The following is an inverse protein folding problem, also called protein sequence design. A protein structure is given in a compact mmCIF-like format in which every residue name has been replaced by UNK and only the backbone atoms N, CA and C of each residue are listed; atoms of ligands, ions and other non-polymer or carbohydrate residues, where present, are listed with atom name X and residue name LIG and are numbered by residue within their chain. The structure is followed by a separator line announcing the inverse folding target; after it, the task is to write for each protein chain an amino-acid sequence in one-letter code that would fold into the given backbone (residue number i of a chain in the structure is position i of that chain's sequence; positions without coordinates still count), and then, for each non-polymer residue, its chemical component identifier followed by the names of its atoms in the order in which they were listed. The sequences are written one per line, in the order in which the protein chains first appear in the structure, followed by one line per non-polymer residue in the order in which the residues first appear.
data_IF_343707856252
#
_entry.id   IF_343707856252
#
_cell.length_a   1.000
_cell.length_b   1.000
_cell.length_c   1.000
_cell.angle_alpha   90.00
_cell.angle_beta   90.00
_cell.angle_gamma   90.00
#
_symmetry.space_group_name_H-M   'P 1'
#
loop_
_entity.id
_entity.type
_entity.pdbx_description
1 polymer ?
#
# COMPACT_ATOMS: atom_id res chain seq x y z
N UNK A 1 1.34 31.28 -11.94
CA UNK A 1 3.19 31.49 -11.36
C UNK A 1 3.95 31.32 -12.20
N UNK A 2 5.28 31.93 -12.90
CA UNK A 2 6.39 31.64 -13.54
C UNK A 2 7.39 30.91 -12.51
N UNK A 3 8.14 30.41 -13.18
CA UNK A 3 8.93 29.84 -12.49
C UNK A 3 9.92 31.09 -11.59
N UNK A 4 10.42 31.73 -12.13
CA UNK A 4 11.30 33.29 -12.31
C UNK A 4 10.83 33.86 -10.86
N UNK A 5 8.79 34.20 -10.95
CA UNK A 5 8.57 34.81 -10.32
C UNK A 5 8.34 34.15 -8.37
N UNK A 6 8.90 32.67 -8.80
CA UNK A 6 8.28 31.96 -7.65
C UNK A 6 10.12 31.33 -6.83
N UNK A 7 11.09 31.81 -7.67
CA UNK A 7 12.32 31.64 -7.20
C UNK A 7 12.94 32.80 -7.13
N UNK A 8 12.36 34.29 -7.23
CA UNK A 8 12.61 35.70 -7.00
C UNK A 8 11.87 35.53 -5.24
N UNK A 9 10.57 34.97 -5.24
CA UNK A 9 10.18 35.30 -3.67
C UNK A 9 10.57 34.00 -3.01
N UNK A 10 11.45 33.25 -3.25
CA UNK A 10 11.90 31.91 -2.64
C UNK A 10 12.64 32.62 -1.66
N UNK A 11 13.28 33.37 -1.77
CA UNK A 11 14.21 33.76 -0.51
C UNK A 11 13.47 34.17 0.57
N UNK A 12 12.26 34.41 0.42
CA UNK A 12 11.23 35.62 1.71
C UNK A 12 10.49 34.45 2.26
N UNK A 13 10.01 33.08 0.95
CA UNK A 13 9.56 31.84 1.96
C UNK A 13 10.53 30.78 3.00
N UNK A 14 12.03 30.78 2.63
CA UNK A 14 12.63 30.54 3.63
C UNK A 14 12.96 30.97 5.09
N UNK A 15 12.86 32.35 4.37
CA UNK A 15 13.40 33.45 5.96
C UNK A 15 11.85 33.09 6.79
N UNK A 16 10.91 33.10 6.24
CA UNK A 16 9.75 33.21 7.19
C UNK A 16 9.62 32.60 8.11
N UNK A 17 9.08 32.26 9.34
CA UNK A 17 8.81 30.80 10.12
C UNK A 17 7.95 29.82 9.60
N UNK A 18 8.07 28.96 9.87
CA UNK A 18 6.92 27.24 9.12
C UNK A 18 7.24 27.55 7.56
N UNK A 19 7.96 28.59 6.89
CA UNK A 19 7.90 28.23 5.35
C UNK A 19 8.48 27.65 4.51
N UNK A 20 9.52 26.52 4.79
CA UNK A 20 10.00 25.62 4.39
C UNK A 20 8.85 24.37 4.38
N UNK A 21 8.08 24.41 6.03
CA UNK A 21 7.06 23.48 6.37
C UNK A 21 5.76 23.62 4.94
N UNK A 22 5.70 25.05 5.15
CA UNK A 22 4.31 25.17 4.14
C UNK A 22 4.52 25.11 2.82
N UNK A 23 5.83 25.17 2.26
CA UNK A 23 6.06 24.70 0.81
C UNK A 23 6.19 23.16 0.52
N UNK A 24 6.61 22.12 1.12
CA UNK A 24 6.40 20.66 1.23
C UNK A 24 5.18 20.51 1.39
N UNK A 25 4.31 21.14 2.44
CA UNK A 25 2.96 21.04 2.23
C UNK A 25 2.33 21.02 0.66
N UNK A 26 2.43 22.74 0.45
CA UNK A 26 2.05 22.45 -1.03
C UNK A 26 2.82 22.03 -2.52
N UNK A 27 3.90 21.68 -2.06
CA UNK A 27 4.37 20.49 -3.00
C UNK A 27 3.68 19.35 -3.09
N UNK A 28 4.08 18.69 -1.78
CA UNK A 28 2.92 17.45 -1.45
C UNK A 28 1.13 17.45 -2.17
N UNK A 29 0.75 19.10 -1.68
CA UNK A 29 -0.80 19.18 -2.61
C UNK A 29 -0.62 19.00 -4.27
N UNK A 30 0.42 19.76 -4.33
CA UNK A 30 0.55 19.28 -6.22
C UNK A 30 1.20 17.81 -6.73
N UNK A 31 1.56 17.54 -6.17
CA UNK A 31 2.01 16.13 -6.38
C UNK A 31 0.58 15.11 -6.54
N UNK A 32 -0.24 15.41 -5.55
CA UNK A 32 -1.31 14.42 -5.36
C UNK A 32 -2.11 14.81 -6.10
N UNK A 33 -2.31 16.29 -6.88
CA UNK A 33 -3.13 16.57 -7.29
C UNK A 33 -2.40 16.59 -9.21
N UNK A 34 -1.48 15.30 -9.19
CA UNK A 34 -0.37 15.36 -10.54
C UNK A 34 -0.22 16.75 -11.28
N UNK A 35 -0.13 17.89 -10.53
CA UNK A 35 0.17 19.19 -10.71
C UNK A 35 1.65 19.89 -11.01
N UNK A 36 2.58 18.60 -10.67
CA UNK A 36 4.07 18.85 -10.19
C UNK A 36 4.72 18.67 -11.83
N UNK A 37 3.49 18.54 -12.83
CA UNK A 37 4.34 17.79 -14.00
C UNK A 37 3.57 18.27 -15.03
N UNK A 38 3.59 18.58 -16.23
CA UNK A 38 2.55 18.55 -17.62
C UNK A 38 2.17 16.81 -17.76
N UNK A 39 0.99 17.11 -18.78
CA UNK A 39 0.54 16.01 -18.66
C UNK A 39 1.08 15.42 -20.19
N UNK A 40 1.57 14.18 -20.17
CA UNK A 40 1.49 13.75 -21.70
C UNK A 40 0.17 13.45 -22.56
N UNK A 41 -0.46 13.51 -23.18
CA UNK A 41 -1.27 13.25 -23.98
C UNK A 41 -1.62 11.90 -24.56
N UNK A 42 -0.24 11.55 -24.72
CA UNK A 42 0.11 10.37 -25.11
C UNK A 42 0.41 8.77 -24.53
N UNK A 43 0.28 9.32 -23.21
CA UNK A 43 0.53 8.47 -22.10
C UNK A 43 -1.10 7.39 -22.24
N UNK A 44 -0.72 6.55 -22.03
CA UNK A 44 -1.95 5.88 -21.45
C UNK A 44 -2.86 5.80 -20.35
N UNK A 45 -4.02 6.27 -20.65
CA UNK A 45 -4.95 6.43 -19.31
C UNK A 45 -5.09 5.02 -18.25
N UNK A 46 -5.20 5.25 -17.48
CA UNK A 46 -4.92 4.65 -16.30
C UNK A 46 -6.05 3.35 -16.57
N UNK A 47 -7.38 3.95 -16.97
CA UNK A 47 -8.37 3.16 -17.14
C UNK A 47 -8.02 2.10 -17.90
N UNK A 48 -7.24 1.60 -18.67
CA UNK A 48 -6.96 0.92 -19.47
C UNK A 48 -6.11 -0.11 -18.91
N UNK A 49 -5.23 0.20 -17.37
CA UNK A 49 -4.48 -0.60 -16.84
C UNK A 49 -5.52 -1.11 -15.61
N UNK A 50 -6.87 -0.59 -15.41
CA UNK A 50 -8.28 -0.81 -14.22
C UNK A 50 -8.68 -2.18 -15.01
N UNK A 51 -9.02 -1.97 -16.45
CA UNK A 51 -9.93 -3.21 -17.03
C UNK A 51 -8.77 -4.47 -17.28
N UNK A 52 -7.74 -3.97 -17.12
CA UNK A 52 -7.30 -5.58 -17.46
C UNK A 52 -6.59 -6.11 -16.27
N UNK A 53 -6.23 -5.19 -14.37
CA UNK A 53 -6.56 -5.52 -13.64
C UNK A 53 -8.00 -6.38 -13.28
N UNK A 54 -8.91 -5.39 -13.52
CA UNK A 54 -10.55 -6.50 -12.77
C UNK A 54 -10.17 -7.36 -13.97
N UNK A 55 -9.68 -7.92 -15.18
CA UNK A 55 -9.87 -9.08 -15.71
C UNK A 55 -9.06 -10.10 -15.16
N UNK A 56 -8.09 -10.02 -14.87
CA UNK A 56 -7.05 -10.47 -13.68
C UNK A 56 -7.74 -10.91 -12.70
N UNK A 57 -8.16 -10.09 -11.59
CA UNK A 57 -9.17 -10.32 -10.78
C UNK A 57 -10.14 -11.64 -11.40
N UNK A 58 -10.92 -11.14 -11.77
CA UNK A 58 -11.96 -12.27 -12.53
C UNK A 58 -11.13 -13.71 -12.57
N UNK A 59 -9.93 -13.76 -13.71
CA UNK A 59 -9.22 -14.68 -13.25
C UNK A 59 -8.61 -15.68 -12.23
N UNK A 60 -8.32 -14.95 -11.37
CA UNK A 60 -7.95 -15.50 -10.15
C UNK A 60 -9.12 -16.28 -9.51
N UNK A 61 -10.71 -14.98 -9.53
CA UNK A 61 -11.66 -15.65 -8.42
C UNK A 61 -11.94 -17.24 -9.26
N UNK A 62 -12.17 -16.75 -10.60
CA UNK A 62 -12.80 -18.43 -11.59
C UNK A 62 -11.37 -19.44 -10.69
N UNK A 63 -10.54 -19.23 -11.28
CA UNK A 63 -9.67 -20.15 -10.25
C UNK A 63 -9.81 -20.30 -8.91
N UNK A 64 -10.11 -20.07 -8.41
CA UNK A 64 -10.28 -19.70 -6.43
C UNK A 64 -9.39 -20.02 -5.20
N UNK A 65 -8.14 -18.75 -6.59
CA UNK A 65 -6.76 -18.30 -5.75
C UNK A 65 -7.12 -17.22 -4.80
N UNK A 66 -8.52 -16.36 -4.89
CA UNK A 66 -8.97 -15.54 -4.48
C UNK A 66 -10.38 -15.64 -4.08
N UNK A 67 -10.43 -15.13 -2.84
CA UNK A 67 -12.14 -15.00 -2.66
C UNK A 67 -12.72 -13.91 -3.25
N UNK A 68 -14.19 -13.80 -3.52
CA UNK A 68 -14.67 -13.10 -3.74
C UNK A 68 -15.28 -12.21 -2.78
N UNK A 69 -15.03 -11.23 -3.39
CA UNK A 69 -15.25 -10.01 -2.37
C UNK A 69 -16.01 -9.04 -2.52
N UNK A 70 -17.17 -8.05 -1.72
CA UNK A 70 -17.92 -7.12 -2.55
C UNK A 70 -17.26 -6.17 -3.17
N UNK A 71 -17.67 -6.04 -4.27
CA UNK A 71 -17.75 -4.59 -5.08
C UNK A 71 -17.92 -3.47 -4.36
N UNK A 72 -17.03 -2.75 -3.93
CA UNK A 72 -17.18 -1.75 -3.52
C UNK A 72 -16.50 -0.59 -4.77
N UNK A 73 -17.76 -0.24 -5.86
CA UNK A 73 -17.54 0.95 -6.78
C UNK A 73 -17.74 2.19 -5.92
N UNK A 74 -16.92 3.15 -6.80
CA UNK A 74 -16.82 4.66 -5.96
C UNK A 74 -18.62 4.96 -5.96
N UNK A 75 -19.50 4.53 -6.47
CA UNK A 75 -20.49 4.92 -7.01
C UNK A 75 -20.79 4.35 -5.31
N UNK A 76 -20.96 3.72 -4.82
CA UNK A 76 -21.34 2.89 -4.00
C UNK A 76 -20.57 3.56 -2.48
N UNK A 77 -19.37 4.11 -2.68
CA UNK A 77 -18.74 4.76 -1.68
C UNK A 77 -19.34 6.06 -0.55
N UNK A 78 -20.20 6.86 -1.48
CA UNK A 78 -20.75 8.08 -1.32
C UNK A 78 -19.17 9.06 -1.33
N UNK A 79 -18.08 8.74 -1.53
CA UNK A 79 -17.14 9.61 -1.19
C UNK A 79 -17.22 10.79 -2.73
N UNK A 80 -17.19 12.08 -2.46
CA UNK A 80 -17.29 13.03 -3.45
C UNK A 80 -16.07 13.06 -3.83
N UNK A 81 -15.85 12.98 -5.24
CA UNK A 81 -14.64 13.38 -6.10
C UNK A 81 -14.11 14.36 -6.58
N UNK A 82 -12.91 15.01 -6.87
CA UNK A 82 -12.17 16.05 -7.44
C UNK A 82 -11.54 16.04 -8.21
N UNK A 83 -11.78 17.08 -9.14
CA UNK A 83 -11.36 16.75 -10.65
C UNK A 83 -10.22 16.14 -10.39
N UNK A 84 -9.58 15.51 -11.27
CA UNK A 84 -8.21 14.67 -11.61
C UNK A 84 -7.43 15.11 -13.22
N UNK A 85 -6.18 14.96 -13.21
CA UNK A 85 -6.24 14.54 -14.42
C UNK A 85 -6.57 13.89 -15.41
N UNK A 86 -6.08 14.84 -17.04
CA UNK A 86 -6.52 14.21 -17.97
C UNK A 86 -5.48 12.73 -18.01
N UNK A 87 -6.57 11.37 -18.11
CA UNK A 87 -5.61 9.87 -18.38
C UNK A 87 -5.89 9.13 -17.11
N UNK A 88 -6.25 10.14 -16.22
CA UNK A 88 -6.21 9.43 -14.30
C UNK A 88 -8.02 9.04 -14.28
N UNK A 89 -8.21 8.01 -13.29
CA UNK A 89 -9.11 7.37 -12.64
C UNK A 89 -9.08 7.45 -11.51
N UNK A 90 -10.30 7.67 -10.93
CA UNK A 90 -10.44 6.79 -9.77
C UNK A 90 -10.96 5.97 -9.39
N UNK A 91 -10.75 5.14 -8.42
CA UNK A 91 -11.03 3.89 -8.11
C UNK A 91 -10.76 3.06 -6.71
N UNK A 92 -11.19 1.80 -6.37
CA UNK A 92 -11.07 1.77 -4.81
C UNK A 92 -9.75 0.82 -4.55
N UNK A 93 -9.23 0.50 -3.45
CA UNK A 93 -8.12 0.14 -3.77
C UNK A 93 -8.71 -1.94 -3.52
N UNK A 94 -10.08 -2.02 -3.26
CA UNK A 94 -10.55 -3.42 -3.76
C UNK A 94 -10.68 -4.04 -5.00
N UNK A 95 -10.44 -2.66 -5.73
CA UNK A 95 -10.67 -3.03 -6.80
C UNK A 95 -9.19 -3.25 -7.72
N UNK A 96 -8.59 -3.13 -6.97
CA UNK A 96 -7.14 -3.70 -7.99
C UNK A 96 -6.56 -4.06 -6.99
N UNK A 97 -6.86 -4.64 -6.08
CA UNK A 97 -5.91 -5.78 -4.65
C UNK A 97 -6.45 -6.54 -4.43
N UNK A 98 -5.44 -7.59 -3.85
CA UNK A 98 -6.27 -8.34 -2.55
C UNK A 98 -5.73 -7.46 -1.14
N UNK A 99 -6.57 -7.64 -0.24
CA UNK A 99 -6.23 -6.53 1.21
C UNK A 99 -7.08 -8.03 2.17
N UNK A 100 -5.80 -7.89 3.13
CA UNK A 100 -6.26 -9.08 4.54
C UNK A 100 -5.11 -8.75 5.56
N UNK A 101 -5.69 -9.23 6.60
CA UNK A 101 -4.63 -9.13 7.69
C UNK A 101 -4.25 -10.56 7.67
N UNK A 102 -3.02 -10.85 8.76
CA UNK A 102 -2.56 -11.88 9.20
C UNK A 102 -3.11 -12.67 10.55
N UNK A 103 -2.50 -13.26 11.10
CA UNK A 103 -2.39 -13.90 12.02
C UNK A 103 -1.56 -14.32 12.96
N UNK A 104 -1.52 -14.17 14.61
CA UNK A 104 -0.40 -14.83 14.97
C UNK A 104 -0.54 -15.88 16.15
N UNK A 105 0.37 -16.72 15.48
CA UNK A 105 0.47 -18.52 16.13
C UNK A 105 0.95 -17.76 17.66
N UNK A 106 0.12 -18.75 18.58
CA UNK A 106 0.30 -18.83 19.88
C UNK A 106 1.80 -19.27 19.96
N UNK A 107 2.44 -18.20 21.04
CA UNK A 107 4.16 -17.98 21.54
C UNK A 107 4.00 -19.45 21.78
N UNK A 108 3.23 -19.47 22.73
CA UNK A 108 3.93 -21.16 23.44
C UNK A 108 4.08 -22.09 22.97
N UNK A 109 3.39 -22.18 21.79
CA UNK A 109 3.60 -23.16 21.02
C UNK A 109 4.53 -23.26 19.96
N UNK A 110 5.60 -24.11 20.20
CA UNK A 110 6.89 -24.57 19.69
C UNK A 110 6.78 -24.67 18.58
N UNK A 111 5.69 -26.13 18.17
CA UNK A 111 5.53 -26.39 17.09
C UNK A 111 5.29 -25.14 15.85
N UNK A 112 4.80 -24.40 16.27
CA UNK A 112 4.77 -22.63 15.25
C UNK A 112 6.00 -22.33 14.91
N UNK A 113 7.07 -22.32 15.52
CA UNK A 113 8.19 -21.63 15.08
C UNK A 113 9.59 -22.17 15.18
N UNK A 114 9.75 -23.03 15.94
CA UNK A 114 10.82 -23.95 15.93
C UNK A 114 11.28 -24.63 14.72
N UNK A 115 12.44 -24.36 14.06
CA UNK A 115 12.67 -24.43 12.84
C UNK A 115 11.53 -24.26 11.61
N UNK A 116 11.33 -23.21 12.07
CA UNK A 116 10.57 -22.15 10.51
C UNK A 116 11.20 -21.56 9.93
N UNK A 117 10.98 -21.71 8.24
CA UNK A 117 11.45 -21.10 6.86
C UNK A 117 10.78 -20.56 6.64
N UNK A 118 8.93 -20.02 6.67
CA UNK A 118 8.42 -19.09 6.34
C UNK A 118 8.06 -17.95 6.72
N UNK A 119 9.32 -16.83 6.21
CA UNK A 119 8.62 -15.20 6.67
C UNK A 119 7.63 -14.83 7.29
N UNK A 120 7.21 -14.01 8.14
CA UNK A 120 6.47 -14.11 9.32
C UNK A 120 6.68 -12.41 9.93
N UNK A 121 6.34 -11.61 9.45
CA UNK A 121 6.55 -9.78 9.77
C UNK A 121 5.53 -9.30 10.62
N UNK A 122 6.00 -8.84 11.61
CA UNK A 122 4.96 -7.99 12.66
C UNK A 122 4.93 -6.43 12.14
N UNK A 123 3.91 -5.56 12.62
CA UNK A 123 4.21 -4.18 12.37
C UNK A 123 5.41 -3.29 12.49
N UNK A 124 6.60 -3.86 13.52
CA UNK A 124 7.85 -3.19 14.17
C UNK A 124 8.43 -3.59 11.89
N UNK A 125 8.07 -4.08 11.26
CA UNK A 125 9.01 -4.16 9.65
C UNK A 125 8.55 -3.23 8.82
N UNK A 126 7.27 -2.27 9.21
CA UNK A 126 7.04 -1.13 8.13
C UNK A 126 8.24 -0.12 8.96
N UNK A 127 9.24 0.16 9.39
CA UNK A 127 9.79 1.19 9.62
C UNK A 127 11.00 1.51 8.48
N UNK A 128 10.82 0.24 7.39
CA UNK A 128 11.97 0.60 6.02
C UNK A 128 10.72 0.22 5.04
N UNK A 129 11.18 1.58 3.90
CA UNK A 129 10.42 1.50 2.82
C UNK A 129 10.41 -0.15 2.01
N UNK A 130 11.59 -0.57 2.32
CA UNK A 130 11.78 -2.25 1.52
C UNK A 130 11.97 -3.70 2.72
N UNK A 131 11.15 -3.88 2.54
CA UNK A 131 11.27 -5.25 3.59
C UNK A 131 12.21 -6.68 2.92
N UNK A 132 13.48 -6.37 3.39
CA UNK A 132 14.47 -7.15 2.59
C UNK A 132 14.71 -8.36 3.53
N UNK A 133 14.44 -8.46 5.01
CA UNK A 133 15.08 -9.72 5.88
C UNK A 133 13.60 -9.65 6.80
N UNK A 134 13.58 -10.92 7.37
CA UNK A 134 13.06 -11.59 8.30
C UNK A 134 13.70 -11.82 9.58
N UNK A 135 13.08 -10.88 10.83
CA UNK A 135 13.64 -11.18 11.81
C UNK A 135 12.95 -12.48 12.49
N UNK A 136 11.88 -13.17 12.19
CA UNK A 136 10.70 -14.28 12.79
C UNK A 136 10.62 -15.12 11.50
N UNK A 137 10.52 -16.28 12.13
CA UNK A 137 10.11 -17.19 10.52
C UNK A 137 8.94 -18.18 11.66
N UNK A 138 8.19 -18.87 10.86
CA UNK A 138 6.60 -19.74 11.30
C UNK A 138 6.84 -20.81 10.36
N UNK A 139 6.24 -22.22 10.78
CA UNK A 139 6.47 -23.32 10.05
C UNK A 139 5.29 -23.63 9.44
N UNK A 140 5.57 -24.49 8.54
CA UNK A 140 4.46 -24.79 7.53
C UNK A 140 2.83 -25.32 8.58
N UNK A 141 3.35 -25.94 9.83
CA UNK A 141 2.32 -26.05 10.79
C UNK A 141 1.50 -25.34 11.11
N UNK A 142 2.01 -23.92 11.50
CA UNK A 142 1.85 -22.41 11.93
C UNK A 142 0.59 -22.57 10.67
N UNK A 143 1.69 -22.32 9.64
CA UNK A 143 0.46 -21.68 8.60
C UNK A 143 -0.40 -22.24 7.86
N UNK A 144 -0.77 -23.75 8.11
CA UNK A 144 -1.77 -24.72 7.90
C UNK A 144 -2.90 -24.28 9.39
N UNK A 145 -2.32 -24.33 10.36
CA UNK A 145 -3.31 -24.61 11.50
C UNK A 145 -4.15 -23.14 11.78
N UNK A 146 -2.96 -21.79 11.90
CA UNK A 146 -3.49 -21.34 11.93
C UNK A 146 -3.99 -19.94 10.58
N UNK A 147 -3.85 -20.67 9.64
CA UNK A 147 -4.87 -20.22 8.59
C UNK A 147 -4.03 -18.77 8.02
N UNK A 148 -2.62 -18.82 8.19
CA UNK A 148 -1.81 -17.89 7.52
C UNK A 148 -2.15 -17.46 6.19
N UNK A 149 -1.94 -16.09 5.38
CA UNK A 149 -2.15 -15.80 4.03
C UNK A 149 -0.96 -15.94 3.79
N UNK A 150 0.00 -16.62 2.81
CA UNK A 150 1.23 -15.56 1.98
C UNK A 150 0.76 -14.57 1.36
N UNK A 151 1.87 -13.64 1.28
CA UNK A 151 1.63 -12.49 0.18
C UNK A 151 2.55 -12.44 -0.27
N UNK A 152 2.85 -12.46 -1.46
CA UNK A 152 3.95 -12.16 -2.78
C UNK A 152 4.62 -11.43 -2.48
N UNK A 153 6.14 -11.41 -2.89
CA UNK A 153 7.18 -10.60 -3.43
C UNK A 153 6.07 -9.61 -4.14
N UNK A 154 6.97 -8.19 -3.82
CA UNK A 154 5.86 -6.95 -4.37
C UNK A 154 4.76 -6.39 -3.69
N UNK A 155 3.95 -7.16 -2.67
CA UNK A 155 3.33 -6.91 -2.06
C UNK A 155 3.65 -5.59 -0.50
N UNK A 156 2.47 -4.79 -0.27
CA UNK A 156 2.51 -3.72 0.61
C UNK A 156 2.15 -4.32 2.53
N UNK A 157 2.96 -4.08 2.81
CA UNK A 157 2.20 -4.44 4.37
C UNK A 157 2.30 -3.36 5.02
N UNK A 158 1.35 -2.38 5.71
CA UNK A 158 0.58 -1.53 6.08
C UNK A 158 0.31 -1.88 7.85
N UNK A 159 1.08 -0.95 8.66
CA UNK A 159 0.43 -1.14 10.01
C UNK A 159 -0.29 -0.69 10.59
N UNK A 160 -1.02 -1.53 11.52
CA UNK A 160 -2.63 -1.03 11.53
C UNK A 160 -2.87 -0.38 13.20
N UNK A 161 -1.71 -0.75 14.01
CA UNK A 161 -1.56 -0.58 15.40
C UNK A 161 0.18 0.02 15.30
N UNK A 162 0.14 0.49 16.75
CA UNK A 162 1.03 0.85 17.56
C UNK A 162 1.42 2.91 17.45
N UNK A 163 0.22 3.19 17.96
CA UNK A 163 0.23 4.67 17.94
C UNK A 163 1.15 5.22 18.18
N UNK A 164 1.75 6.39 17.20
CA UNK A 164 3.09 7.47 17.55
C UNK A 164 4.06 6.35 17.18
N UNK A 165 4.26 5.20 16.58
CA UNK A 165 5.24 4.54 16.27
C UNK A 165 5.27 4.04 15.22
N UNK A 166 3.97 3.17 14.85
CA UNK A 166 4.40 2.18 13.53
C UNK A 166 3.01 2.39 12.93
N UNK A 167 1.81 2.65 13.32
CA UNK A 167 0.59 3.33 13.04
C UNK A 167 0.44 3.52 11.69
N UNK A 168 0.16 3.34 10.36
CA UNK A 168 0.24 3.91 8.76
C UNK A 168 1.10 3.79 8.02
N UNK A 169 2.40 3.67 9.19
CA UNK A 169 3.78 3.19 8.08
C UNK A 169 3.69 2.12 7.32
N UNK A 170 4.33 2.12 5.96
CA UNK A 170 3.97 0.79 4.87
C UNK A 170 5.73 0.70 4.53
N UNK A 171 5.82 -0.63 4.24
CA UNK A 171 6.68 -1.61 3.61
C UNK A 171 5.99 -2.47 2.24
N UNK A 172 7.62 -2.40 1.48
CA UNK A 172 7.19 -3.41 0.55
C UNK A 172 7.62 -4.41 0.44
N UNK A 173 7.18 -6.13 0.77
CA UNK A 173 7.58 -6.99 0.74
C UNK A 173 8.97 -7.23 -0.12
N UNK A 174 10.46 -7.57 0.03
CA UNK A 174 10.98 -7.96 -1.19
C UNK A 174 11.03 -9.40 -1.79
N UNK A 175 10.16 -10.48 -0.26
CA UNK A 175 10.12 -11.74 -0.95
C UNK A 175 8.78 -12.00 -0.29
N UNK A 176 8.20 -13.44 -0.38
CA UNK A 176 7.22 -13.50 0.05
C UNK A 176 7.05 -14.14 1.74
N UNK A 177 6.22 -13.83 2.04
CA UNK A 177 6.22 -13.75 3.41
C UNK A 177 4.53 -13.11 4.06
N UNK A 178 4.18 -14.39 5.42
CA UNK A 178 2.97 -14.13 5.88
C UNK A 178 3.07 -12.81 7.08
N UNK A 179 2.04 -12.46 7.76
CA UNK A 179 2.17 -11.48 8.47
C UNK A 179 1.15 -11.82 9.30
N UNK A 180 1.37 -10.84 10.82
CA UNK A 180 0.38 -11.12 11.74
C UNK A 180 -0.58 -10.03 11.57
N UNK A 181 -1.64 -9.98 12.94
CA UNK A 181 -3.14 -9.19 12.57
C UNK A 181 -2.88 -7.78 13.20
N UNK A 182 -1.71 -7.37 13.56
CA UNK A 182 -1.15 -6.06 13.28
C UNK A 182 -1.12 -5.36 12.09
N UNK A 183 -1.05 -5.67 10.86
CA UNK A 183 -0.44 -5.45 9.74
C UNK A 183 -1.87 -6.27 8.92
N UNK A 184 -1.67 -5.05 7.81
CA UNK A 184 -2.63 -5.08 6.33
C UNK A 184 -1.85 -5.93 5.47
N UNK A 185 -1.43 -7.02 4.78
CA UNK A 185 -1.37 -7.22 3.23
C UNK A 185 -1.79 -6.78 2.15
N UNK A 186 -1.45 -6.08 1.10
CA UNK A 186 -2.05 -5.14 0.33
C UNK A 186 -1.08 -6.43 -0.76
N UNK A 187 -1.67 -7.16 -1.86
CA UNK A 187 -1.13 -8.11 -2.75
C UNK A 187 -1.89 -7.28 -4.00
N UNK A 188 -0.97 -6.91 -5.05
CA UNK A 188 -1.76 -6.64 -6.16
C UNK A 188 -1.95 -7.80 -7.09
N UNK A 189 -2.87 -7.97 -7.87
CA UNK A 189 -3.58 -8.49 -8.75
C UNK A 189 -2.78 -8.98 -9.67
#
# INVERSE_FOLDING_TARGET
MNVDTFLEQFGHLVDAPEGIKKLRELILNLAIRGKLVEQDPNDEPAKKLVERIKSEKRALIEQKVIKVSQSHTLRNTGIETHSIPEGWVWETLDEITSIGTGSTPSTGELKYYKNGKIPWQTSSATGEDFITKSDKFITDIALQECRLKIYPKGSLIVALYGQGKTRGQVGQLMFDSTINQACAGIAFF
#
